data_IF_038869866792
#
_entry.id   IF_038869866792
#
_cell.length_a   1.000
_cell.length_b   1.000
_cell.length_c   1.000
_cell.angle_alpha   90.00
_cell.angle_beta   90.00
_cell.angle_gamma   90.00
#
_symmetry.space_group_name_H-M   'P 1'
#
loop_
_entity.id
_entity.type
_entity.pdbx_description
1 polymer ?
#
# COMPACT_ATOMS: atom_id res chain seq x y z
N UNK A 1 7.88 20.59 -5.31
CA UNK A 1 6.77 20.06 -5.33
C UNK A 1 5.87 21.40 -6.13
N UNK A 2 4.59 21.46 -6.47
CA UNK A 2 3.58 22.46 -7.16
C UNK A 2 3.34 22.86 -5.59
N UNK A 3 2.74 22.14 -4.64
CA UNK A 3 2.74 22.62 -3.39
C UNK A 3 3.57 23.52 -2.38
N UNK A 4 4.98 23.01 -2.78
CA UNK A 4 6.08 24.19 -2.29
C UNK A 4 6.58 25.45 -3.10
N UNK A 5 6.05 25.72 -4.49
CA UNK A 5 6.03 26.60 -4.67
C UNK A 5 5.07 28.04 -4.70
N UNK A 6 5.45 28.80 -5.47
CA UNK A 6 4.45 30.43 -5.20
C UNK A 6 3.57 30.46 -6.20
N UNK A 7 3.55 29.15 -6.39
CA UNK A 7 2.60 29.43 -7.77
C UNK A 7 0.87 28.93 -7.38
N UNK A 8 0.83 28.65 -6.12
CA UNK A 8 -0.79 28.08 -5.10
C UNK A 8 -0.92 29.61 -4.58
N UNK A 9 -1.84 30.24 -4.62
CA UNK A 9 -2.12 31.48 -3.91
C UNK A 9 -2.69 30.72 -2.65
N UNK A 10 -2.80 31.37 -1.39
CA UNK A 10 -3.18 31.18 0.21
C UNK A 10 -4.49 30.45 0.11
N UNK A 11 -5.38 30.77 -0.73
CA UNK A 11 -7.04 30.28 -0.80
C UNK A 11 -6.31 29.05 -1.19
N UNK A 12 -5.86 28.47 -2.51
CA UNK A 12 -5.82 27.50 -2.66
C UNK A 12 -5.05 26.23 -2.39
N UNK A 13 -4.28 26.79 -1.38
CA UNK A 13 -3.40 26.12 -0.83
C UNK A 13 -4.45 25.55 0.60
N UNK A 14 -5.44 26.60 1.16
CA UNK A 14 -6.41 26.46 2.07
C UNK A 14 -7.14 25.26 2.03
N UNK A 15 -7.75 25.64 0.50
CA UNK A 15 -8.77 24.83 -0.35
C UNK A 15 -8.35 23.22 -0.50
N UNK A 16 -7.23 22.89 -0.60
CA UNK A 16 -6.37 21.77 -0.88
C UNK A 16 -6.07 21.01 0.68
N UNK A 17 -5.89 21.89 1.75
CA UNK A 17 -5.57 21.67 2.72
C UNK A 17 -7.12 20.78 3.21
N UNK A 18 -8.34 21.83 3.35
CA UNK A 18 -9.00 21.48 4.02
C UNK A 18 -10.12 20.37 3.19
N UNK A 19 -9.66 19.91 2.01
CA UNK A 19 -9.98 18.98 0.92
C UNK A 19 -9.82 17.47 1.45
N UNK A 20 -8.11 17.48 1.56
CA UNK A 20 -6.87 16.52 2.10
C UNK A 20 -8.04 16.23 3.53
N UNK A 21 -7.78 17.10 4.30
CA UNK A 21 -8.61 17.15 5.62
C UNK A 21 -9.66 15.97 6.20
N UNK A 22 -10.60 16.83 5.54
CA UNK A 22 -11.71 16.35 5.35
C UNK A 22 -12.22 14.58 4.81
N UNK A 23 -11.22 14.39 4.07
CA UNK A 23 -10.83 12.88 3.68
C UNK A 23 -10.29 11.97 4.41
N UNK A 24 -9.40 12.20 5.04
CA UNK A 24 -8.94 11.68 6.21
C UNK A 24 -9.90 11.41 7.48
N UNK A 25 -10.89 12.46 7.58
CA UNK A 25 -11.17 12.45 8.60
C UNK A 25 -12.47 11.50 8.26
N UNK A 26 -12.97 11.61 7.19
CA UNK A 26 -13.54 10.27 6.98
C UNK A 26 -12.57 9.26 7.21
N UNK A 27 -12.08 8.65 6.52
CA UNK A 27 -11.40 7.25 7.33
C UNK A 27 -10.71 6.99 8.34
N UNK A 28 -11.25 7.69 9.00
CA UNK A 28 -10.73 7.84 11.11
C UNK A 28 -12.24 6.70 10.87
N UNK A 29 -13.16 7.37 10.54
CA UNK A 29 -14.47 6.51 10.92
C UNK A 29 -14.56 5.35 9.97
N UNK A 30 -14.17 5.06 8.94
CA UNK A 30 -14.68 4.50 8.18
C UNK A 30 -14.28 2.73 8.70
N UNK A 31 -14.60 1.64 8.74
CA UNK A 31 -14.13 -0.11 8.93
C UNK A 31 -13.40 -0.23 7.91
N UNK A 32 -12.28 -0.89 8.42
CA UNK A 32 -11.34 -1.76 7.73
C UNK A 32 -12.30 -2.99 7.36
N UNK A 33 -12.38 -3.37 5.87
CA UNK A 33 -12.82 -4.07 5.22
C UNK A 33 -11.42 -5.52 4.91
N UNK A 34 -12.30 -6.30 5.56
CA UNK A 34 -11.35 -7.83 5.17
C UNK A 34 -12.12 -9.19 5.22
N UNK A 35 -11.72 -10.07 5.05
CA UNK A 35 -12.50 -11.29 5.04
C UNK A 35 -13.26 -11.67 3.96
N UNK A 36 -13.61 -10.55 2.93
CA UNK A 36 -14.42 -11.58 2.01
C UNK A 36 -13.73 -12.62 1.02
N UNK A 37 -14.91 -14.16 0.64
CA UNK A 37 -14.90 -14.86 -0.44
C UNK A 37 -15.53 -14.39 -1.60
N UNK A 38 -14.01 -14.24 -2.48
CA UNK A 38 -14.37 -14.02 -4.32
C UNK A 38 -14.35 -12.29 -3.71
N UNK A 39 -14.06 -11.62 -2.96
CA UNK A 39 -13.59 -10.20 -2.80
C UNK A 39 -13.05 -9.77 -1.41
N UNK A 40 -11.61 -10.05 -1.58
CA UNK A 40 -10.98 -9.80 -0.23
C UNK A 40 -10.54 -8.58 0.19
N UNK A 41 -10.44 -7.24 -0.65
CA UNK A 41 -10.47 -6.12 -0.01
C UNK A 41 -9.26 -5.84 0.43
N UNK A 42 -8.16 -6.39 -0.35
CA UNK A 42 -6.20 -6.04 -0.12
C UNK A 42 -6.57 -4.83 -0.96
N UNK A 43 -6.81 -4.26 -1.75
CA UNK A 43 -6.85 -3.26 -3.15
C UNK A 43 -7.58 -2.34 -1.88
N UNK A 44 -8.45 -2.08 -1.72
CA UNK A 44 -9.03 -1.14 -1.09
C UNK A 44 -8.74 -0.74 0.13
N UNK A 45 -8.57 -1.31 1.13
CA UNK A 45 -7.43 -0.91 1.92
C UNK A 45 -6.15 -0.43 1.45
N UNK A 46 -5.77 -0.70 0.42
CA UNK A 46 -4.07 -0.24 -0.64
C UNK A 46 -4.87 1.19 -0.45
N UNK A 47 -5.67 1.68 -1.71
CA UNK A 47 -6.13 3.08 -1.52
C UNK A 47 -6.36 3.91 -0.56
N UNK A 48 -7.19 3.35 0.32
CA UNK A 48 -7.31 4.20 1.28
C UNK A 48 -6.05 4.71 2.23
N UNK A 49 -4.71 3.82 2.07
CA UNK A 49 -3.70 4.64 2.26
C UNK A 49 -3.00 5.49 2.03
N UNK A 50 -3.23 6.23 1.06
CA UNK A 50 -2.78 7.50 -0.38
C UNK A 50 -2.93 8.06 0.35
N UNK A 51 -4.27 8.52 0.60
CA UNK A 51 -4.91 10.15 1.26
C UNK A 51 -3.95 10.38 2.34
N UNK A 52 -3.80 9.54 3.81
CA UNK A 52 -3.34 9.40 4.84
C UNK A 52 -1.51 9.35 4.94
N UNK A 53 -1.59 8.67 3.81
CA UNK A 53 0.12 9.30 3.45
C UNK A 53 0.36 10.23 3.31
N UNK A 54 -0.46 11.05 1.86
CA UNK A 54 -0.29 12.40 1.15
C UNK A 54 -0.72 13.42 2.25
N UNK A 55 -1.76 13.28 3.75
CA UNK A 55 -1.84 14.62 4.45
C UNK A 55 -0.68 14.12 5.16
N UNK A 56 0.09 12.98 5.71
CA UNK A 56 1.19 13.06 6.39
C UNK A 56 2.23 13.64 5.84
N UNK A 57 2.62 13.29 4.75
CA UNK A 57 3.76 14.05 3.69
C UNK A 57 3.63 15.36 4.14
N UNK A 58 2.15 15.87 3.59
CA UNK A 58 1.90 17.53 3.21
C UNK A 58 2.09 18.12 5.08
N UNK A 59 1.41 17.90 5.74
CA UNK A 59 1.00 18.21 7.15
C UNK A 59 1.12 17.50 8.44
N UNK A 60 2.43 17.15 8.49
CA UNK A 60 3.43 16.33 9.47
C UNK A 60 2.65 16.87 10.79
N UNK A 61 2.81 18.03 11.04
CA UNK A 61 2.56 18.95 12.24
C UNK A 61 1.13 18.94 12.51
N UNK A 62 -0.12 18.48 11.76
CA UNK A 62 -1.15 18.88 12.27
C UNK A 62 -2.23 18.05 13.50
N UNK A 63 -2.81 18.49 14.18
CA UNK A 63 -3.04 18.10 15.43
C UNK A 63 -3.80 16.53 15.47
N UNK A 64 -4.20 16.72 13.89
CA UNK A 64 -4.99 14.96 13.82
C UNK A 64 -3.86 13.94 13.45
N UNK A 65 -2.41 14.77 12.91
CA UNK A 65 -2.11 13.62 12.35
C UNK A 65 -1.39 12.44 12.95
N UNK A 66 -1.29 12.17 13.94
CA UNK A 66 -0.97 10.89 15.54
C UNK A 66 -2.32 10.20 14.89
N UNK A 67 -3.37 10.38 14.61
CA UNK A 67 -4.52 9.71 14.45
C UNK A 67 -4.80 8.86 12.77
N UNK A 68 -4.16 9.72 12.00
CA UNK A 68 -4.53 9.44 10.54
C UNK A 68 -3.10 8.77 10.65
N UNK A 69 -2.18 8.51 11.29
CA UNK A 69 -1.20 7.73 10.93
C UNK A 69 -0.84 6.17 11.56
N UNK A 70 -1.44 6.30 12.73
CA UNK A 70 -2.84 4.85 13.43
C UNK A 70 -3.38 4.22 12.57
N UNK A 71 -4.16 5.31 12.01
CA UNK A 71 -5.20 4.44 10.28
C UNK A 71 -4.60 4.44 9.41
N UNK A 72 -3.32 4.93 9.11
CA UNK A 72 -2.44 4.41 8.08
C UNK A 72 -1.81 2.83 8.37
N UNK A 73 -1.20 2.75 9.60
CA UNK A 73 -1.10 1.76 9.86
C UNK A 73 -1.87 0.52 9.60
N UNK A 74 -2.91 1.06 10.44
CA UNK A 74 -4.24 -0.53 10.72
C UNK A 74 -4.49 -0.65 9.00
N UNK A 75 -4.73 0.22 7.91
CA UNK A 75 -5.28 -0.05 6.40
C UNK A 75 -3.81 -0.76 5.96
N UNK A 76 -2.97 -0.44 6.16
CA UNK A 76 -1.77 -0.67 5.54
C UNK A 76 -1.25 -2.47 6.17
N UNK A 77 -1.16 -2.95 7.32
CA UNK A 77 -1.47 -4.14 7.81
C UNK A 77 -2.65 -5.05 7.45
N UNK A 78 -3.98 -4.33 7.12
CA UNK A 78 -4.90 -4.63 6.30
C UNK A 78 -5.37 -5.31 5.51
N UNK A 79 -3.58 -4.70 4.11
CA UNK A 79 -3.93 -4.76 2.86
C UNK A 79 -3.45 -6.16 2.48
N UNK A 80 -2.40 -6.75 2.64
CA UNK A 80 -1.95 -7.96 2.58
C UNK A 80 -2.16 -9.15 3.77
N UNK A 81 -3.02 -8.87 4.61
CA UNK A 81 -3.14 -9.53 6.06
C UNK A 81 -3.46 -11.18 5.50
N UNK A 82 -2.72 -11.80 6.06
CA UNK A 82 -2.95 -13.42 6.43
C UNK A 82 -3.21 -13.89 7.72
N UNK A 83 -3.72 -14.78 7.82
CA UNK A 83 -4.05 -15.90 9.04
C UNK A 83 -3.43 -16.05 10.33
N UNK A 84 -1.74 -16.08 9.55
CA UNK A 84 -1.05 -16.00 11.14
C UNK A 84 -0.57 -14.62 11.61
N UNK A 85 -1.09 -13.37 10.63
CA UNK A 85 -1.29 -12.12 11.61
C UNK A 85 -2.25 -12.10 12.69
N UNK A 86 -3.07 -13.04 12.83
CA UNK A 86 -3.77 -13.34 14.33
C UNK A 86 -2.74 -13.53 15.30
N UNK A 87 -1.92 -13.66 15.02
CA UNK A 87 -1.23 -14.25 16.12
C UNK A 87 0.40 -13.73 16.60
N UNK A 88 0.61 -12.61 15.23
CA UNK A 88 1.73 -12.21 15.47
C UNK A 88 2.12 -11.10 15.63
N UNK A 89 3.18 -11.24 17.01
CA UNK A 89 3.26 -10.55 18.18
C UNK A 89 4.52 -9.07 18.02
N UNK A 90 4.87 -9.42 16.47
CA UNK A 90 5.96 -8.53 16.22
C UNK A 90 5.33 -6.80 16.14
N UNK A 91 6.02 -6.47 16.63
CA UNK A 91 6.19 -4.74 17.10
C UNK A 91 6.40 -3.85 15.38
N UNK A 92 5.53 -3.25 15.13
CA UNK A 92 5.33 -2.25 13.89
C UNK A 92 6.55 -1.23 13.63
N UNK A 93 6.39 -0.84 14.53
CA UNK A 93 7.50 0.68 14.50
C UNK A 93 7.64 0.94 15.60
N UNK A 94 8.87 0.53 16.28
CA UNK A 94 9.00 0.17 18.05
C UNK A 94 9.51 1.85 18.34
N UNK A 95 10.25 2.55 17.21
CA UNK A 95 10.46 3.80 17.25
C UNK A 95 9.18 5.14 17.67
N UNK A 96 7.78 4.47 17.52
CA UNK A 96 6.46 5.02 18.07
C UNK A 96 5.94 4.38 19.01
N UNK A 97 5.69 3.14 19.18
CA UNK A 97 4.82 2.54 20.13
C UNK A 97 5.10 0.74 20.37
N UNK A 98 4.42 0.17 21.01
CA UNK A 98 4.54 -1.16 21.15
C UNK A 98 3.94 -1.77 20.52
N UNK A 99 2.82 -1.08 19.27
CA UNK A 99 1.73 -1.79 18.72
C UNK A 99 2.20 -2.97 17.69
N UNK A 100 1.82 -3.97 17.85
CA UNK A 100 1.81 -5.30 16.83
C UNK A 100 0.98 -5.57 15.87
N UNK A 101 1.87 -6.32 14.87
CA UNK A 101 0.46 -6.67 13.76
C UNK A 101 -0.66 -7.45 14.58
N UNK A 102 -0.61 -8.03 15.41
CA UNK A 102 -1.92 -8.43 15.88
C UNK A 102 -2.89 -7.60 16.53
N UNK A 103 -2.42 -6.40 17.14
CA UNK A 103 -3.17 -5.20 17.49
C UNK A 103 -3.95 -4.81 16.11
N UNK A 104 -3.59 -4.46 15.19
CA UNK A 104 -3.86 -3.91 13.63
C UNK A 104 -4.79 -4.95 13.12
N UNK A 105 -4.41 -6.25 13.29
CA UNK A 105 -5.46 -7.09 12.55
C UNK A 105 -6.53 -7.70 12.55
N UNK A 106 -7.78 -6.83 11.52
CA UNK A 106 -9.08 -7.41 11.59
C UNK A 106 -9.38 -8.65 11.00
N UNK A 107 -8.97 -9.15 10.01
CA UNK A 107 -9.04 -10.49 9.46
C UNK A 107 -8.43 -10.62 8.65
N UNK A 108 -8.47 -11.84 7.40
CA UNK A 108 -7.58 -12.15 6.59
C UNK A 108 -8.39 -11.31 5.21
N UNK A 109 -6.98 -11.23 4.21
CA UNK A 109 -7.15 -11.10 2.92
C UNK A 109 -6.17 -11.76 1.78
N UNK A 110 -5.53 -12.43 2.53
CA UNK A 110 -4.65 -13.26 1.46
C UNK A 110 -5.35 -14.74 2.18
N UNK A 111 -5.46 -15.84 1.39
CA UNK A 111 -5.78 -17.00 1.25
C UNK A 111 -4.38 -17.58 2.04
N UNK A 112 -4.31 -18.89 2.41
CA UNK A 112 -3.26 -19.38 2.82
C UNK A 112 -1.66 -19.70 1.91
N UNK A 113 -2.11 -19.51 0.86
CA UNK A 113 -1.15 -19.31 -0.16
C UNK A 113 -0.61 -17.86 -0.91
N UNK A 114 -1.06 -16.80 0.14
CA UNK A 114 -1.03 -15.77 -0.15
C UNK A 114 -1.83 -14.82 -1.53
N UNK A 115 -2.11 -15.57 -2.63
CA UNK A 115 -3.28 -14.96 -3.40
C UNK A 115 -4.32 -14.41 -2.63
N UNK A 116 -4.83 -13.75 -3.54
CA UNK A 116 -6.31 -12.76 -3.24
C UNK A 116 -6.91 -13.36 -4.27
N UNK A 117 -8.17 -13.15 -3.90
CA UNK A 117 -9.47 -12.89 -4.76
C UNK A 117 -10.26 -11.51 -5.07
N UNK A 118 -10.67 -11.31 -6.36
CA UNK A 118 -11.46 -10.23 -6.42
C UNK A 118 -11.98 -10.52 -7.63
N UNK A 119 -13.56 -9.83 -8.22
CA UNK A 119 -14.69 -10.51 -8.97
C UNK A 119 -15.09 -11.98 -9.07
N UNK A 120 -14.84 -12.51 -8.33
CA UNK A 120 -14.52 -14.08 -7.57
C UNK A 120 -13.97 -15.12 -8.38
N UNK A 121 -12.54 -14.57 -8.32
CA UNK A 121 -11.76 -15.28 -8.94
C UNK A 121 -10.31 -14.63 -8.71
N UNK A 122 -9.01 -15.68 -8.47
CA UNK A 122 -8.01 -15.37 -8.11
C UNK A 122 -7.40 -14.25 -9.30
N UNK A 123 -6.95 -13.07 -8.98
CA UNK A 123 -6.82 -11.43 -9.53
C UNK A 123 -5.44 -11.33 -9.80
N UNK A 124 -5.11 -11.30 -11.12
CA UNK A 124 -3.82 -11.15 -10.75
C UNK A 124 -2.94 -9.66 -10.64
N UNK A 125 -3.66 -8.80 -11.06
CA UNK A 125 -4.00 -7.26 -11.46
C UNK A 125 -4.06 -6.91 -9.56
N UNK A 126 -5.39 -7.38 -9.36
CA UNK A 126 -5.73 -6.96 -7.78
C UNK A 126 -4.35 -7.36 -6.97
N UNK A 127 -3.94 -8.75 -7.23
CA UNK A 127 -2.92 -9.02 -6.18
C UNK A 127 -1.31 -7.80 -6.37
N UNK A 128 -0.82 -7.56 -7.81
CA UNK A 128 -0.30 -5.93 -8.24
C UNK A 128 -0.48 -5.28 -7.59
N UNK A 129 -1.99 -4.11 -7.51
CA UNK A 129 -1.94 -3.18 -7.56
C UNK A 129 -2.03 -2.70 -6.18
N UNK A 130 -2.49 -3.64 -5.19
CA UNK A 130 -2.28 -3.67 -3.77
C UNK A 130 -0.60 -2.89 -3.52
N UNK A 131 0.06 -3.95 -4.29
CA UNK A 131 1.85 -3.49 -3.94
C UNK A 131 2.12 -1.99 -4.44
N UNK A 132 1.60 -1.79 -5.34
CA UNK A 132 1.77 -0.41 -5.77
C UNK A 132 1.34 0.78 -4.90
N UNK A 133 -0.83 0.73 -4.79
CA UNK A 133 -0.64 1.61 -3.82
C UNK A 133 0.10 1.61 -2.56
N UNK A 134 0.32 0.51 -1.70
CA UNK A 134 1.18 1.04 -0.68
C UNK A 134 2.83 1.33 -0.67
N UNK A 135 3.19 1.23 -1.90
CA UNK A 135 4.54 1.94 -3.04
C UNK A 135 4.29 3.03 -2.84
N UNK A 136 3.54 3.86 -3.60
CA UNK A 136 2.85 5.26 -3.38
C UNK A 136 2.82 5.66 -1.71
N UNK A 137 2.04 5.35 -1.08
CA UNK A 137 1.89 5.41 -0.02
C UNK A 137 3.28 6.08 0.84
N UNK A 138 4.12 4.92 0.82
CA UNK A 138 5.77 4.80 1.22
C UNK A 138 6.47 6.14 0.45
N UNK A 139 6.17 6.37 -0.93
CA UNK A 139 6.74 7.35 -1.53
C UNK A 139 6.20 8.69 -0.71
N UNK A 140 5.07 9.10 -0.87
CA UNK A 140 4.71 9.94 -0.18
C UNK A 140 4.93 10.82 1.19
N UNK A 141 5.10 9.82 1.75
CA UNK A 141 5.69 10.25 3.39
C UNK A 141 6.69 10.93 2.98
N UNK A 142 7.78 10.09 1.81
CA UNK A 142 9.04 10.71 1.51
C UNK A 142 9.47 11.82 0.75
N UNK A 143 8.36 12.28 -0.40
CA UNK A 143 8.36 13.23 -1.28
C UNK A 143 8.26 14.31 -0.28
N UNK A 144 7.64 14.75 0.31
CA UNK A 144 7.43 16.08 1.00
C UNK A 144 8.29 16.36 2.32
N UNK A 145 8.95 15.35 2.58
CA UNK A 145 9.60 15.38 3.83
C UNK A 145 11.18 15.10 3.67
N UNK A 146 11.36 14.63 2.65
CA UNK A 146 12.93 14.26 2.28
C UNK A 146 13.08 12.72 2.88
N UNK A 147 14.64 12.61 3.14
CA UNK A 147 14.94 11.44 4.04
C UNK A 147 14.65 11.05 4.92
N UNK A 148 14.28 12.08 5.88
CA UNK A 148 14.04 11.62 7.60
C UNK A 148 12.58 12.20 7.70
N UNK A 149 11.05 11.19 7.47
CA UNK A 149 10.13 12.24 7.34
C UNK A 149 10.04 11.76 8.65
N UNK A 150 8.97 12.48 9.45
CA UNK A 150 8.70 12.83 10.68
C UNK A 150 6.98 11.01 10.81
N UNK A 151 6.91 11.45 10.16
CA UNK A 151 6.03 9.81 10.00
C UNK A 151 6.51 8.78 8.88
N UNK A 152 6.53 7.16 9.58
CA UNK A 152 7.08 6.27 8.19
C UNK A 152 6.79 5.03 9.28
N UNK A 153 6.67 4.11 8.48
CA UNK A 153 5.70 2.83 9.17
C UNK A 153 6.40 1.79 8.36
N UNK A 154 6.77 0.59 8.60
CA UNK A 154 6.80 -0.41 8.41
C UNK A 154 5.77 -1.61 8.07
N UNK A 155 4.68 -0.58 8.36
CA UNK A 155 3.55 -1.75 8.23
C UNK A 155 2.76 -1.63 6.61
N UNK A 156 3.40 -0.35 5.72
CA UNK A 156 3.24 -0.38 4.53
C UNK A 156 3.64 -1.49 3.70
N UNK A 157 5.21 -1.83 4.26
CA UNK A 157 5.66 -3.46 3.63
C UNK A 157 4.99 -4.57 4.05
N UNK A 158 4.37 -4.51 4.86
CA UNK A 158 3.98 -6.17 5.72
C UNK A 158 3.49 -7.05 4.43
N UNK A 159 3.75 -8.15 4.47
CA UNK A 159 3.47 -9.45 3.84
C UNK A 159 4.24 -8.98 2.64
N UNK A 160 4.75 -8.09 2.43
CA UNK A 160 4.69 -7.51 0.49
C UNK A 160 6.00 -8.62 -0.22
N UNK A 161 6.87 -9.13 0.74
CA UNK A 161 8.05 -9.89 0.39
C UNK A 161 7.31 -11.19 0.22
N UNK A 162 6.32 -11.96 0.97
CA UNK A 162 5.68 -13.20 0.75
C UNK A 162 5.13 -13.43 -0.74
N UNK A 163 4.24 -12.06 -1.06
CA UNK A 163 3.52 -11.61 -2.03
C UNK A 163 4.42 -11.82 -3.33
N UNK A 164 5.53 -11.10 -3.00
CA UNK A 164 6.37 -10.99 -3.78
C UNK A 164 7.09 -12.67 -4.50
N UNK A 165 7.41 -13.19 -3.27
CA UNK A 165 8.15 -14.64 -3.54
C UNK A 165 7.19 -15.67 -3.86
N UNK A 166 6.06 -15.92 -3.22
CA UNK A 166 5.23 -16.82 -3.37
C UNK A 166 4.06 -16.19 -4.34
N UNK A 167 3.79 -15.00 -4.95
CA UNK A 167 2.97 -14.97 -5.84
C UNK A 167 3.68 -14.17 -7.26
N UNK A 168 3.75 -13.32 -6.92
CA UNK A 168 4.52 -12.42 -8.08
C UNK A 168 5.53 -12.78 -8.83
N UNK A 169 6.34 -13.34 -8.42
CA UNK A 169 7.52 -14.21 -8.99
C UNK A 169 7.55 -15.51 -9.51
N UNK A 170 6.48 -16.36 -9.29
CA UNK A 170 6.30 -17.32 -9.68
C UNK A 170 5.13 -17.46 -10.96
N UNK A 171 4.36 -15.73 -10.68
CA UNK A 171 3.45 -15.74 -12.04
C UNK A 171 4.38 -14.90 -13.23
N UNK A 172 5.49 -14.43 -13.15
CA UNK A 172 6.36 -13.25 -13.53
C UNK A 172 6.42 -14.78 -15.01
N UNK A 173 6.83 -13.66 -16.85
CA UNK A 173 6.94 -14.42 -17.91
C UNK A 173 8.26 -13.55 -17.98
N UNK A 174 8.70 -14.48 -19.23
CA UNK A 174 10.39 -13.93 -19.67
C UNK A 174 10.51 -12.68 -19.68
N UNK A 175 9.44 -11.85 -20.16
CA UNK A 175 9.63 -10.86 -20.67
C UNK A 175 9.50 -9.32 -19.43
N UNK A 176 8.99 -10.20 -18.12
CA UNK A 176 8.50 -8.98 -16.78
C UNK A 176 7.17 -9.21 -17.03
N UNK A 177 6.19 -9.33 -18.03
CA UNK A 177 4.65 -9.06 -17.73
C UNK A 177 3.99 -10.47 -16.39
N UNK A 178 3.25 -10.32 -15.95
CA UNK A 178 2.41 -11.38 -14.81
C UNK A 178 1.64 -12.01 -16.22
N UNK A 179 1.37 -13.15 -15.56
CA UNK A 179 0.45 -14.46 -16.63
C UNK A 179 -0.53 -14.11 -15.58
N UNK A 180 -1.82 -13.97 -16.09
CA UNK A 180 -3.28 -14.05 -15.91
C UNK A 180 -4.48 -15.34 -15.80
N UNK A 181 -3.71 -16.28 -15.03
CA UNK A 181 -4.52 -18.05 -15.74
C UNK A 181 -5.75 -17.98 -15.37
N UNK A 182 -6.39 -16.68 -14.69
CA UNK A 182 -7.86 -16.35 -15.00
C UNK A 182 -8.48 -15.82 -15.52
N UNK A 183 -7.63 -14.94 -16.71
CA UNK A 183 -8.19 -14.00 -17.08
C UNK A 183 -7.81 -12.60 -16.31
N UNK A 184 -8.10 -11.45 -17.14
CA UNK A 184 -8.23 -10.17 -16.32
C UNK A 184 -9.77 -9.87 -17.00
N UNK A 185 -10.23 -8.72 -16.38
CA UNK A 185 -11.34 -8.23 -16.20
C UNK A 185 -10.96 -6.56 -16.43
N UNK A 186 -9.79 -6.12 -15.64
CA UNK A 186 -9.27 -4.79 -15.78
C UNK A 186 -8.16 -4.07 -16.47
N UNK A 187 -8.01 -4.48 -17.63
CA UNK A 187 -7.49 -4.28 -19.01
C UNK A 187 -6.57 -3.14 -18.50
N UNK A 188 -6.93 -2.24 -18.02
CA UNK A 188 -5.89 -0.92 -18.16
C UNK A 188 -4.44 -1.48 -16.92
N UNK A 189 -4.70 -2.44 -16.18
CA UNK A 189 -3.66 -2.85 -15.17
C UNK A 189 -2.68 -3.87 -15.84
N UNK A 190 -3.41 -4.54 -17.21
CA UNK A 190 -2.29 -5.23 -17.37
C UNK A 190 -0.51 -4.91 -17.82
N UNK A 191 -0.19 -3.63 -17.80
CA UNK A 191 1.26 -3.59 -17.84
C UNK A 191 1.48 -2.28 -16.73
N UNK A 192 0.91 -2.57 -15.46
CA UNK A 192 1.46 -1.74 -14.82
C UNK A 192 2.19 -2.71 -13.47
N UNK A 193 3.14 -3.87 -13.74
CA UNK A 193 4.07 -4.24 -13.19
C UNK A 193 4.93 -3.53 -12.79
N UNK A 194 5.33 -2.67 -13.68
CA UNK A 194 6.86 -2.18 -13.20
C UNK A 194 6.57 -1.33 -12.12
N UNK A 195 5.43 -0.65 -12.09
CA UNK A 195 5.53 0.02 -10.41
C UNK A 195 5.96 -0.84 -9.24
N UNK A 196 5.28 -2.01 -8.85
CA UNK A 196 5.05 -2.99 -7.44
C UNK A 196 6.48 -3.67 -8.24
N UNK A 197 7.11 -4.29 -9.24
CA UNK A 197 8.06 -4.59 -9.18
C UNK A 197 9.47 -3.37 -8.50
N UNK A 198 9.28 -2.10 -8.72
CA UNK A 198 10.12 -0.99 -8.66
C UNK A 198 9.88 -0.90 -6.59
N UNK A 199 8.61 -0.77 -6.40
CA UNK A 199 8.32 -1.03 -5.18
C UNK A 199 8.75 -2.08 -4.48
N UNK A 200 9.55 -3.00 -4.90
CA UNK A 200 9.75 -4.13 -4.20
C UNK A 200 11.44 -4.00 -4.37
N UNK A 201 11.85 -3.51 -5.23
CA UNK A 201 13.00 -3.32 -5.50
C UNK A 201 13.52 -2.29 -4.59
N UNK A 202 12.82 -1.18 -4.79
CA UNK A 202 13.45 -0.15 -3.66
C UNK A 202 13.14 -0.46 -1.81
N UNK A 203 12.08 -0.87 -1.83
CA UNK A 203 11.82 -0.79 -0.34
C UNK A 203 12.24 -1.88 0.69
N UNK A 204 11.55 -3.03 -0.44
CA UNK A 204 12.39 -4.65 0.12
C UNK A 204 13.54 -4.78 -0.17
N UNK A 205 14.33 -4.02 -1.04
CA UNK A 205 15.46 -4.64 -1.74
C UNK A 205 15.77 -5.52 -2.32
N UNK A 206 14.86 -6.39 -2.59
CA UNK A 206 14.41 -7.27 -3.49
C UNK A 206 15.13 -7.50 -4.82
N UNK A 207 16.21 -8.35 -4.66
CA UNK A 207 16.69 -8.85 -6.55
C UNK A 207 16.24 -8.88 -7.73
N UNK A 208 15.20 -10.21 -7.25
CA UNK A 208 14.44 -10.72 -8.17
C UNK A 208 13.50 -9.41 -8.47
N UNK A 209 12.95 -8.86 -7.98
CA UNK A 209 11.92 -7.37 -8.14
C UNK A 209 12.61 -6.86 -9.20
N UNK A 210 13.79 -6.26 -8.94
CA UNK A 210 14.71 -5.61 -9.20
C UNK A 210 15.05 -6.07 -11.36
N UNK A 211 15.22 -7.48 -11.10
CA UNK A 211 15.57 -8.06 -12.23
C UNK A 211 14.34 -7.83 -13.32
N UNK A 212 12.70 -8.06 -12.60
CA UNK A 212 11.70 -8.08 -13.30
C UNK A 212 11.30 -6.90 -13.99
N UNK A 213 11.55 -5.83 -12.89
CA UNK A 213 11.24 -4.22 -13.35
C UNK A 213 12.23 -3.80 -14.68
N UNK A 214 13.32 -4.62 -14.61
CA UNK A 214 14.43 -4.16 -15.86
C UNK A 214 13.96 -4.92 -16.96
N UNK A 215 13.32 -5.74 -17.02
CA UNK A 215 12.51 -6.79 -18.47
C UNK A 215 11.33 -6.12 -18.27
N UNK A 216 10.48 -5.80 -17.83
CA UNK A 216 9.21 -4.96 -17.94
C UNK A 216 9.58 -3.40 -18.48
N UNK A 217 11.15 -2.82 -17.88
CA UNK A 217 11.26 -1.35 -18.66
C UNK A 217 11.56 -1.37 -20.08
N UNK A 218 11.69 -2.82 -20.90
CA UNK A 218 12.61 -2.98 -21.67
C UNK A 218 11.03 -3.38 -22.92
N UNK A 219 10.43 -3.56 -22.73
CA UNK A 219 8.81 -3.54 -23.45
C UNK A 219 8.32 -2.24 -23.79
#
# INVERSE_FOLDING_TARGET
>A
SYFQNEELSESQKTYIYNMIKAECNYELERSIPTGYNGDTKAEENGWETNILSCALGLYPDDALAPQWFERLRAFAINCYSHVDDAQNTTVIDPEYDETTVQDLYIGKNLYDDYTLQNHNYFHTSYQNVVMQELGESHLALHLFQGEKPKWKTNALMHNNQKVMDEVLCRLALADGELAMPNGNDWSMFLYDQITSYTTAACFLRDPNALMLANLAYKH
#
